data_IF_132145513917
#
_entry.id   IF_132145513917
#
_cell.length_a   1.000
_cell.length_b   1.000
_cell.length_c   1.000
_cell.angle_alpha   90.00
_cell.angle_beta   90.00
_cell.angle_gamma   90.00
#
_symmetry.space_group_name_H-M   'P 1'
#
loop_
_entity.id
_entity.type
_entity.pdbx_description
1 polymer ?
#
# COMPACT_ATOMS: atom_id res chain seq x y z
N UNK A 1 14.43 -16.42 -5.05
CA UNK A 1 14.78 -15.63 -6.13
C UNK A 1 13.74 -15.54 -6.54
N UNK A 2 13.32 -13.70 -5.98
CA UNK A 2 11.73 -13.35 -5.77
C UNK A 2 12.06 -12.18 -6.80
N UNK A 3 13.24 -11.76 -7.31
CA UNK A 3 13.66 -10.51 -8.17
C UNK A 3 12.86 -10.39 -9.70
N UNK A 4 12.28 -11.42 -10.16
CA UNK A 4 11.94 -11.59 -11.51
C UNK A 4 10.26 -11.30 -11.16
N UNK A 5 9.47 -11.17 -9.56
CA UNK A 5 8.44 -10.67 -9.51
C UNK A 5 7.94 -9.64 -9.52
N UNK A 6 9.16 -8.97 -8.44
CA UNK A 6 9.49 -7.29 -8.43
C UNK A 6 9.84 -6.58 -9.41
N UNK A 7 10.63 -6.53 -10.21
CA UNK A 7 10.34 -6.31 -12.11
C UNK A 7 9.30 -6.49 -12.70
N UNK A 8 8.82 -7.34 -12.85
CA UNK A 8 7.25 -7.43 -13.53
C UNK A 8 6.17 -6.27 -12.48
N UNK A 9 5.84 -6.25 -11.51
CA UNK A 9 4.91 -5.54 -10.95
C UNK A 9 5.20 -4.18 -11.00
N UNK A 10 6.96 -3.70 -11.19
CA UNK A 10 7.30 -2.08 -11.43
C UNK A 10 7.18 -2.01 -12.74
N UNK A 11 7.58 -2.82 -13.39
CA UNK A 11 7.25 -2.54 -15.07
C UNK A 11 5.85 -2.34 -15.52
N UNK A 12 5.29 -3.37 -14.63
CA UNK A 12 3.45 -3.03 -14.91
C UNK A 12 2.99 -1.70 -14.10
N UNK A 13 3.50 -1.16 -13.09
CA UNK A 13 2.79 0.20 -12.72
C UNK A 13 3.25 1.04 -13.60
N UNK A 14 5.23 1.09 -13.81
CA UNK A 14 5.27 2.31 -14.89
C UNK A 14 4.53 2.21 -15.83
N UNK A 15 3.76 0.80 -16.55
CA UNK A 15 2.99 0.89 -17.55
C UNK A 15 1.44 1.20 -17.36
N UNK A 16 1.33 1.78 -16.21
CA UNK A 16 0.01 1.90 -15.87
C UNK A 16 -0.78 0.53 -16.00
N UNK A 17 -0.68 -0.42 -15.82
CA UNK A 17 -1.64 -1.86 -16.18
C UNK A 17 -2.41 -2.08 -15.02
N UNK A 18 -2.79 -1.23 -14.55
CA UNK A 18 -3.81 -1.07 -12.70
C UNK A 18 -4.48 -2.90 -12.75
N UNK A 19 -5.51 -3.11 -13.98
CA UNK A 19 -6.07 -4.09 -14.68
C UNK A 19 -5.10 -5.53 -13.78
N UNK A 20 -4.00 -5.83 -14.83
CA UNK A 20 -3.09 -6.90 -14.84
C UNK A 20 -2.56 -6.95 -12.80
N UNK A 21 -2.77 -5.89 -12.41
CA UNK A 21 -2.40 -5.93 -10.64
C UNK A 21 -2.92 -6.16 -10.24
N UNK A 22 -4.57 -5.87 -10.36
CA UNK A 22 -5.59 -5.84 -9.86
C UNK A 22 -5.78 -7.49 -9.84
N UNK A 23 -5.91 -8.20 -11.36
CA UNK A 23 -6.95 -9.51 -11.10
C UNK A 23 -5.57 -10.51 -10.86
N UNK A 24 -3.82 -10.23 -11.26
CA UNK A 24 -3.38 -11.15 -10.64
C UNK A 24 -2.27 -11.29 -9.78
N UNK A 25 -2.34 -10.20 -8.85
CA UNK A 25 -1.12 -10.30 -8.12
C UNK A 25 -2.15 -9.61 -6.37
N UNK A 26 -3.33 -8.97 -6.78
CA UNK A 26 -3.76 -8.62 -5.44
C UNK A 26 -5.04 -9.91 -5.43
N UNK A 27 -4.99 -10.59 -5.65
CA UNK A 27 -5.46 -12.11 -5.29
C UNK A 27 -4.63 -13.20 -5.35
N UNK A 28 -3.05 -12.94 -5.51
CA UNK A 28 -2.23 -13.88 -4.93
C UNK A 28 -1.47 -14.47 -4.18
N UNK A 29 -0.49 -15.16 -3.91
CA UNK A 29 -0.04 -15.77 -2.42
C UNK A 29 0.62 -14.13 -1.13
N UNK A 30 0.21 -14.36 -0.13
CA UNK A 30 1.08 -13.23 0.18
C UNK A 30 2.03 -12.33 0.16
N UNK A 31 2.97 -13.25 -0.17
CA UNK A 31 4.41 -12.67 -0.86
C UNK A 31 4.45 -11.86 -1.73
N UNK A 32 3.54 -11.91 -2.77
CA UNK A 32 3.25 -11.65 -3.98
C UNK A 32 2.57 -10.10 -3.91
N UNK A 33 1.58 -9.86 -2.81
CA UNK A 33 0.94 -9.40 -2.11
C UNK A 33 1.70 -8.02 -1.61
N UNK A 34 2.75 -8.67 -0.69
CA UNK A 34 3.78 -8.06 0.12
C UNK A 34 4.65 -7.71 -0.68
N UNK A 35 5.29 -7.94 -1.97
CA UNK A 35 5.74 -7.46 -2.87
C UNK A 35 5.23 -6.14 -3.73
N UNK A 36 3.87 -6.64 -4.07
CA UNK A 36 3.03 -5.05 -4.30
C UNK A 36 3.22 -4.00 -3.47
N UNK A 37 3.05 -4.24 -2.80
CA UNK A 37 2.48 -3.08 -1.95
C UNK A 37 4.03 -2.52 -2.11
N UNK A 38 5.23 -3.46 -1.74
CA UNK A 38 6.70 -2.58 -1.49
C UNK A 38 6.95 -1.69 -2.72
N UNK A 39 6.36 -2.40 -4.29
CA UNK A 39 6.92 -1.91 -5.41
C UNK A 39 5.91 -0.32 -5.59
N UNK A 40 4.42 -0.75 -5.16
CA UNK A 40 3.63 0.41 -5.19
C UNK A 40 4.64 1.43 -4.92
N UNK A 41 4.87 1.57 -2.99
CA UNK A 41 5.61 2.62 -2.48
C UNK A 41 6.76 3.03 -3.13
N UNK A 42 7.77 2.08 -4.02
CA UNK A 42 9.16 2.81 -4.68
C UNK A 42 8.65 3.65 -5.95
N UNK A 43 6.96 3.59 -6.59
CA UNK A 43 6.90 3.74 -7.78
C UNK A 43 6.96 5.00 -8.02
N UNK A 44 6.52 5.98 -6.13
CA UNK A 44 5.93 7.39 -6.19
C UNK A 44 5.18 7.98 -6.57
N UNK A 45 4.15 6.64 -7.77
CA UNK A 45 3.01 7.07 -9.05
C UNK A 45 1.38 7.17 -7.43
N UNK A 46 0.92 7.91 -7.72
CA UNK A 46 -0.12 8.06 -7.17
C UNK A 46 -1.61 7.04 -7.48
N UNK A 47 -1.31 6.66 -8.78
CA UNK A 47 -2.37 5.88 -9.53
C UNK A 47 -2.30 4.29 -8.62
N UNK A 48 -0.85 4.47 -8.22
CA UNK A 48 -1.26 2.80 -7.31
C UNK A 48 -2.08 2.60 -5.83
N UNK A 49 -2.31 4.06 -5.57
CA UNK A 49 -3.21 4.59 -4.13
C UNK A 49 -4.43 3.06 -4.18
N UNK A 50 -5.43 3.19 -5.20
CA UNK A 50 -6.45 2.13 -5.42
C UNK A 50 -5.84 1.07 -5.11
N UNK A 51 -5.06 0.78 -5.55
CA UNK A 51 -4.38 -0.91 -5.04
C UNK A 51 -4.05 -1.22 -3.77
N UNK A 52 -3.15 -0.02 -3.44
CA UNK A 52 -2.71 -0.11 -1.52
C UNK A 52 -4.23 -0.17 -1.31
N UNK A 53 -5.37 0.77 -1.35
CA UNK A 53 -6.61 0.66 -0.44
C UNK A 53 -6.80 -0.59 -0.51
N UNK A 54 -6.95 -1.55 -1.47
CA UNK A 54 -7.38 -2.45 -1.17
C UNK A 54 -6.56 -3.65 -0.11
N UNK A 55 -5.21 -3.55 -0.04
CA UNK A 55 -4.27 -4.53 0.06
C UNK A 55 -4.16 -3.98 1.65
N UNK A 56 -4.77 -2.77 1.83
CA UNK A 56 -4.67 -2.12 3.32
C UNK A 56 -5.69 -3.32 4.64
N UNK A 57 -6.73 -4.00 3.31
CA UNK A 57 -8.08 -4.61 3.89
C UNK A 57 -7.64 -6.05 3.65
N UNK A 58 -6.10 -6.32 3.62
CA UNK A 58 -5.61 -7.76 3.47
C UNK A 58 -6.06 -8.20 4.73
N UNK A 59 -5.83 -10.15 4.65
CA UNK A 59 -5.86 -10.58 6.27
C UNK A 59 -4.62 -10.86 6.92
N UNK A 60 -3.47 -10.29 6.27
CA UNK A 60 -2.57 -10.58 6.15
C UNK A 60 -2.20 -9.25 7.36
N UNK A 61 -1.18 -9.32 8.14
CA UNK A 61 -0.92 -8.09 8.95
C UNK A 61 0.25 -7.08 8.04
N UNK A 62 1.08 -8.11 8.11
CA UNK A 62 2.91 -7.37 6.87
C UNK A 62 2.32 -6.98 5.69
N UNK A 63 1.31 -7.61 5.20
CA UNK A 63 0.65 -7.04 4.21
C UNK A 63 0.05 -5.43 4.60
N UNK A 64 -0.51 -5.11 5.14
CA UNK A 64 -1.25 -3.73 5.86
C UNK A 64 -0.14 -3.06 6.02
N UNK A 65 0.86 -3.70 6.99
CA UNK A 65 1.71 -2.46 7.29
C UNK A 65 2.46 -2.19 5.71
N UNK A 66 3.08 -2.71 5.32
CA UNK A 66 3.74 -2.40 3.68
C UNK A 66 2.66 -1.32 3.16
N UNK A 67 1.76 -1.85 2.91
CA UNK A 67 0.73 -0.93 2.41
C UNK A 67 0.71 0.35 2.92
N UNK A 68 0.37 0.51 4.34
CA UNK A 68 0.73 1.48 4.94
C UNK A 68 1.84 2.75 4.83
N UNK A 69 3.28 1.97 4.39
CA UNK A 69 3.87 2.51 4.43
C UNK A 69 4.44 2.95 2.88
N UNK A 70 3.47 2.73 1.75
CA UNK A 70 3.65 3.03 0.24
C UNK A 70 2.80 3.98 0.13
N UNK A 71 1.74 4.15 1.32
CA UNK A 71 0.76 5.08 0.70
C UNK A 71 1.12 6.04 1.67
N UNK A 72 2.18 6.15 2.84
CA UNK A 72 2.84 7.86 2.93
C UNK A 72 3.92 7.93 1.69
N UNK A 73 3.97 7.38 1.10
CA UNK A 73 5.14 7.67 0.03
C UNK A 73 4.38 8.19 -1.45
N UNK A 74 3.16 7.46 -1.87
CA UNK A 74 2.23 8.08 -2.63
C UNK A 74 1.08 8.59 -2.63
N UNK A 75 0.78 8.65 -0.84
CA UNK A 75 -1.06 9.19 -1.00
C UNK A 75 -0.46 10.58 -1.20
N UNK A 76 -1.98 11.07 -1.44
CA UNK A 76 -2.01 12.76 -0.93
C UNK A 76 -3.58 12.81 -0.09
N UNK A 77 -3.52 14.50 -0.05
CA UNK A 77 -4.81 14.59 1.05
C UNK A 77 -5.87 13.81 0.53
N UNK A 78 -6.31 13.57 -0.51
CA UNK A 78 -7.62 12.26 0.03
C UNK A 78 -7.47 11.33 0.44
N UNK A 79 -6.41 10.49 0.56
CA UNK A 79 -5.73 9.46 0.92
C UNK A 79 -5.85 9.95 3.07
N UNK A 80 -5.71 10.76 3.50
CA UNK A 80 -5.25 11.66 4.79
C UNK A 80 -6.63 11.00 4.90
N UNK A 81 -7.89 11.06 4.77
CA UNK A 81 -8.86 10.78 4.80
C UNK A 81 -9.42 9.12 5.05
N UNK A 82 -8.93 8.57 4.46
CA UNK A 82 -9.34 6.89 4.02
C UNK A 82 -7.91 6.16 5.33
N UNK A 83 -6.78 6.75 5.79
CA UNK A 83 -6.37 6.53 6.76
C UNK A 83 -6.88 7.09 8.15
N UNK A 84 -6.80 8.04 7.93
CA UNK A 84 -7.62 8.32 9.41
C UNK A 84 -8.91 7.47 9.91
N UNK A 85 -9.62 7.03 9.00
CA UNK A 85 -10.74 5.81 9.02
C UNK A 85 -10.20 4.47 9.47
N UNK A 86 -9.26 4.59 8.94
CA UNK A 86 -8.81 3.40 9.27
C UNK A 86 -7.80 3.20 10.98
N UNK A 87 -7.54 4.25 10.96
CA UNK A 87 -6.98 4.70 12.25
C UNK A 87 -7.98 4.30 13.20
N UNK A 88 -9.44 4.77 13.13
CA UNK A 88 -10.45 4.60 14.13
C UNK A 88 -11.02 3.16 14.30
N UNK A 89 -10.64 2.32 12.91
CA UNK A 89 -11.35 0.53 12.64
C UNK A 89 -10.19 -0.39 12.78
N UNK A 90 -8.57 0.28 13.39
CA UNK A 90 -7.86 -0.60 13.56
C UNK A 90 -8.13 -0.59 15.26
N UNK A 91 -8.07 -2.59 15.88
CA UNK A 91 -8.07 -2.51 17.36
C UNK A 91 -6.96 -2.27 17.56
N UNK A 92 -7.65 -1.71 18.93
CA UNK A 92 -5.88 -1.52 20.02
C UNK A 92 -4.79 -2.15 20.29
N UNK A 93 -4.97 -3.22 20.27
CA UNK A 93 -4.04 -4.43 20.06
C UNK A 93 -2.99 -4.52 19.06
N UNK A 94 -3.29 -3.68 17.61
CA UNK A 94 -2.26 -3.23 16.90
C UNK A 94 -2.02 -2.07 16.68
N UNK A 95 -1.28 -2.19 17.67
CA UNK A 95 -0.21 -0.83 17.63
C UNK A 95 1.00 -0.31 16.93
N UNK A 96 1.35 -1.38 16.19
CA UNK A 96 2.63 -1.44 15.06
C UNK A 96 2.02 -0.41 13.95
N UNK A 97 0.50 -1.16 13.86
CA UNK A 97 -0.15 -0.67 12.13
C UNK A 97 -0.67 0.90 12.86
N UNK A 98 -1.25 1.22 13.67
CA UNK A 98 -1.66 2.08 14.42
C UNK A 98 -0.76 3.01 13.62
N UNK A 99 0.52 3.42 14.76
CA UNK A 99 1.67 4.02 14.37
C UNK A 99 2.11 3.87 12.94
N UNK A 100 2.06 3.07 11.99
CA UNK A 100 2.42 3.07 10.31
C UNK A 100 1.48 4.02 9.64
N UNK A 101 0.02 4.12 10.31
CA UNK A 101 -0.98 4.79 10.01
C UNK A 101 -0.60 6.25 10.42
N UNK A 102 -0.55 6.44 11.43
CA UNK A 102 -0.51 7.91 12.18
C UNK A 102 1.07 8.81 11.00
N UNK A 103 2.24 7.52 10.91
CA UNK A 103 3.23 8.53 10.32
C UNK A 103 2.76 8.38 9.07
N UNK A 104 2.01 7.84 8.65
CA UNK A 104 1.38 8.07 6.93
C UNK A 104 0.83 9.40 6.83
N UNK A 105 -0.41 9.16 7.79
CA UNK A 105 -0.94 10.38 7.76
C UNK A 105 -0.30 11.84 7.44
N UNK A 106 0.44 11.89 9.05
CA UNK A 106 1.83 12.84 8.92
C UNK A 106 2.99 13.13 8.18
N UNK A 107 3.05 11.91 7.51
CA UNK A 107 3.82 12.34 5.61
C UNK A 107 2.90 13.09 4.58
N UNK A 108 1.97 12.78 5.02
CA UNK A 108 1.05 13.24 3.28
C UNK A 108 0.96 14.49 4.15
N UNK A 109 0.63 15.10 5.21
CA UNK A 109 0.20 16.43 5.62
C UNK A 109 1.63 17.51 5.46
N UNK A 110 2.67 17.22 6.20
CA UNK A 110 3.70 17.30 6.23
C UNK A 110 4.96 17.65 4.68
N UNK A 111 4.09 17.12 3.74
CA UNK A 111 4.62 17.53 2.57
C UNK A 111 4.20 18.76 2.07
N UNK A 112 3.89 20.07 2.89
CA UNK A 112 3.29 21.36 2.60
C UNK A 112 4.57 22.28 2.55
#
# INVERSE_FOLDING_TARGET
MFGSKEKKIGNLIKRKKWDILNKKYLYADTDTRLLLAKECGNSMDPGVNTILVALFRDPDENVQLESVRAMAKTGKDHEVSQLQWLLSNTPDDKEELKYAIQSAISNIRGKK
#
